data_IF_692084827760
#
_entry.id   IF_692084827760
#
_cell.length_a   1.000
_cell.length_b   1.000
_cell.length_c   1.000
_cell.angle_alpha   90.00
_cell.angle_beta   90.00
_cell.angle_gamma   90.00
#
_symmetry.space_group_name_H-M   'P 1'
#
loop_
_entity.id
_entity.type
_entity.pdbx_description
1 polymer ?
#
# COMPACT_ATOMS: atom_id res chain seq x y z
N UNK A 1 -36.44 2.94 -55.03
CA UNK A 1 -35.38 1.55 -54.30
C UNK A 1 -34.72 2.40 -53.15
N UNK A 2 -34.91 2.66 -51.96
CA UNK A 2 -34.22 2.98 -50.80
C UNK A 2 -33.47 1.96 -50.29
N UNK A 3 -31.72 2.04 -50.38
CA UNK A 3 -31.20 0.81 -49.74
C UNK A 3 -30.99 1.54 -48.05
N UNK A 4 -31.53 0.80 -47.41
CA UNK A 4 -31.40 1.18 -45.80
C UNK A 4 -30.09 0.64 -45.29
N UNK A 5 -28.76 1.08 -44.82
CA UNK A 5 -27.37 0.57 -44.66
C UNK A 5 -27.64 0.67 -42.70
N UNK A 6 -27.92 -0.34 -42.37
CA UNK A 6 -27.93 -0.41 -41.12
C UNK A 6 -26.72 -0.89 -40.66
N UNK A 7 -26.03 0.40 -39.96
CA UNK A 7 -24.60 0.44 -39.38
C UNK A 7 -24.77 -0.64 -37.76
N UNK A 8 -24.84 -1.60 -37.52
CA UNK A 8 -24.89 -2.57 -36.62
C UNK A 8 -23.80 -1.71 -35.38
N UNK A 9 -23.35 -0.67 -34.98
CA UNK A 9 -22.64 0.00 -33.78
C UNK A 9 -22.08 -1.75 -33.02
N UNK A 10 -21.68 -2.82 -33.16
CA UNK A 10 -20.81 -3.10 -32.22
C UNK A 10 -20.12 -2.53 -31.05
N UNK A 11 -20.72 -2.54 -29.84
CA UNK A 11 -20.43 -1.68 -29.09
C UNK A 11 -19.48 -3.16 -28.13
N UNK A 12 -18.09 -2.65 -28.49
CA UNK A 12 -17.24 -4.08 -27.68
C UNK A 12 -17.17 -3.54 -26.16
N UNK A 13 -18.04 -3.97 -25.40
CA UNK A 13 -18.03 -3.63 -23.98
C UNK A 13 -16.20 -4.14 -23.60
N UNK A 14 -15.66 -3.35 -23.63
CA UNK A 14 -14.07 -3.83 -22.82
C UNK A 14 -14.57 -3.90 -21.53
N UNK A 15 -14.66 -5.46 -20.68
CA UNK A 15 -14.60 -5.57 -19.49
C UNK A 15 -13.43 -4.99 -18.83
N UNK A 16 -13.99 -3.78 -18.09
CA UNK A 16 -13.54 -3.24 -17.06
C UNK A 16 -12.47 -4.33 -16.30
N UNK A 17 -11.02 -3.85 -16.61
CA UNK A 17 -10.14 -4.72 -16.09
C UNK A 17 -10.32 -4.64 -14.67
N UNK A 18 -11.24 -5.02 -13.78
CA UNK A 18 -10.87 -4.68 -12.50
C UNK A 18 -9.64 -5.23 -12.05
N UNK A 19 -8.57 -4.83 -11.42
CA UNK A 19 -7.36 -4.93 -10.83
C UNK A 19 -7.96 -6.00 -9.44
N UNK A 20 -8.23 -7.36 -9.58
CA UNK A 20 -8.88 -8.48 -8.47
C UNK A 20 -7.07 -8.60 -8.25
N UNK A 21 -6.42 -8.19 -7.00
CA UNK A 21 -5.58 -8.72 -6.33
C UNK A 21 -5.95 -10.19 -6.55
N UNK A 22 -5.54 -11.25 -7.14
CA UNK A 22 -5.83 -12.90 -6.78
C UNK A 22 -4.42 -13.33 -6.06
N UNK A 23 -4.75 -12.38 -4.94
CA UNK A 23 -4.16 -13.26 -3.39
C UNK A 23 -4.98 -14.77 -3.52
N UNK A 24 -3.84 -15.40 -4.09
CA UNK A 24 -3.98 -17.15 -4.02
C UNK A 24 -5.03 -17.53 -2.26
N UNK A 25 -6.32 -17.92 -2.38
CA UNK A 25 -6.47 -18.22 -0.96
C UNK A 25 -5.66 -19.02 0.32
N UNK A 26 -4.26 -19.25 -0.39
CA UNK A 26 -3.46 -20.41 0.39
C UNK A 26 -2.23 -19.40 0.91
N UNK A 27 -2.47 -17.87 0.82
CA UNK A 27 -1.31 -17.45 1.04
C UNK A 27 -1.16 -16.18 2.10
N UNK A 28 -0.38 -15.74 2.87
CA UNK A 28 -0.49 -14.61 3.56
C UNK A 28 0.72 -13.62 3.42
N UNK A 29 1.09 -12.13 3.31
CA UNK A 29 1.55 -10.95 2.89
C UNK A 29 1.75 -9.93 4.22
N UNK A 30 2.51 -9.38 3.61
CA UNK A 30 2.89 -7.99 4.61
C UNK A 30 3.11 -6.87 3.78
N UNK A 31 2.24 -5.86 4.44
CA UNK A 31 2.77 -4.23 3.75
C UNK A 31 2.58 -3.23 4.35
N UNK A 32 2.76 -2.26 4.40
CA UNK A 32 2.80 -0.80 4.86
C UNK A 32 1.73 0.41 3.84
N UNK A 33 0.97 0.70 4.99
CA UNK A 33 -0.02 1.71 4.38
C UNK A 33 -0.24 3.07 5.19
N UNK A 34 -0.61 4.07 5.03
CA UNK A 34 -1.44 5.31 5.71
C UNK A 34 -2.39 4.54 6.39
N UNK A 35 -2.16 4.62 7.96
CA UNK A 35 -2.44 3.98 9.28
C UNK A 35 -4.05 4.73 9.15
N UNK A 36 -4.94 4.13 10.12
CA UNK A 36 -6.17 4.78 10.73
C UNK A 36 -5.99 4.46 12.71
N UNK A 37 -7.22 4.76 12.80
CA UNK A 37 -6.62 4.22 14.42
C UNK A 37 -6.13 2.91 14.78
N UNK A 38 -5.12 2.59 15.60
CA UNK A 38 -5.12 1.50 15.83
C UNK A 38 -6.07 0.00 16.03
N UNK A 39 -5.89 -1.02 15.53
CA UNK A 39 -6.84 -2.07 15.30
C UNK A 39 -7.80 -1.83 14.24
N UNK A 40 -7.90 -0.78 13.37
CA UNK A 40 -8.52 -0.65 12.04
C UNK A 40 -7.16 -0.44 10.63
N UNK A 41 -8.80 -0.92 10.10
CA UNK A 41 -8.66 -0.92 8.54
C UNK A 41 -7.54 -0.36 7.80
N UNK A 42 -6.61 -0.21 7.17
CA UNK A 42 -5.28 1.14 6.73
C UNK A 42 -6.54 1.93 5.48
N UNK A 43 -5.68 3.25 5.58
CA UNK A 43 -6.58 4.48 4.92
C UNK A 43 -6.46 4.18 3.30
N UNK A 44 -5.03 3.92 3.46
CA UNK A 44 -4.73 3.90 1.75
C UNK A 44 -2.87 3.01 1.61
N UNK A 45 -2.90 2.40 0.63
CA UNK A 45 -1.66 1.73 0.04
C UNK A 45 -0.74 2.12 0.14
N UNK A 46 0.88 1.94 0.60
CA UNK A 46 1.96 2.57 0.24
C UNK A 46 2.53 1.47 -0.36
N UNK A 47 3.26 0.63 0.35
CA UNK A 47 3.89 -0.64 -0.30
C UNK A 47 3.48 -1.67 -0.24
N UNK A 48 3.20 -3.11 -0.42
CA UNK A 48 2.98 -4.10 -0.58
C UNK A 48 4.28 -5.31 -0.91
N UNK A 49 4.52 -6.02 0.45
CA UNK A 49 5.64 -6.99 -0.40
C UNK A 49 5.33 -7.33 -1.14
N UNK A 50 6.31 -7.52 -2.36
CA UNK A 50 6.24 -8.85 -3.25
C UNK A 50 5.84 -10.16 -2.68
N UNK A 51 6.91 -10.65 -1.61
CA UNK A 51 6.51 -11.53 -1.20
C UNK A 51 5.78 -12.29 -0.94
N UNK A 52 4.92 -13.02 -1.24
CA UNK A 52 3.87 -13.77 -0.66
C UNK A 52 4.82 -14.94 0.24
N UNK A 53 3.99 -15.67 1.34
CA UNK A 53 4.18 -16.59 1.72
C UNK A 53 3.19 -17.54 2.14
N UNK A 54 3.43 -19.15 2.04
CA UNK A 54 1.73 -20.07 2.21
C UNK A 54 1.62 -19.83 3.50
N UNK A 55 0.24 -20.21 3.47
CA UNK A 55 -0.40 -20.40 4.36
C UNK A 55 -1.58 -21.78 4.48
N UNK A 56 -1.88 -22.13 5.75
CA UNK A 56 -2.92 -23.04 5.31
C UNK A 56 -4.40 -22.54 6.22
N UNK A 57 -5.01 -22.50 5.00
CA UNK A 57 -6.24 -21.70 5.38
C UNK A 57 -7.34 -22.18 5.98
N UNK A 58 -7.19 -23.18 6.62
CA UNK A 58 -8.29 -24.61 7.41
C UNK A 58 -7.68 -24.27 8.71
N UNK A 59 -6.49 -23.99 8.75
CA UNK A 59 -5.85 -23.69 10.31
C UNK A 59 -5.41 -22.41 10.05
N UNK A 60 -6.05 -21.18 9.81
CA UNK A 60 -4.72 -19.87 9.56
C UNK A 60 -3.85 -19.83 11.27
N UNK A 61 -2.55 -19.49 11.31
CA UNK A 61 -1.85 -19.03 12.31
C UNK A 61 -1.34 -17.70 12.37
N UNK A 62 -2.68 -17.13 12.50
CA UNK A 62 -2.46 -15.52 12.45
C UNK A 62 -1.76 -14.85 13.23
N UNK A 63 -1.27 -15.39 14.29
CA UNK A 63 -0.30 -14.91 15.46
C UNK A 63 1.20 -14.85 14.84
N UNK A 64 1.54 -15.99 14.33
CA UNK A 64 2.75 -16.04 13.51
C UNK A 64 2.56 -15.04 12.29
N UNK A 65 1.88 -14.91 11.31
CA UNK A 65 1.66 -13.85 10.32
C UNK A 65 1.47 -12.62 10.96
N UNK A 66 1.45 -12.19 11.68
CA UNK A 66 1.49 -11.03 12.34
C UNK A 66 2.97 -10.69 13.22
N UNK A 67 3.03 -11.79 13.93
CA UNK A 67 4.25 -11.35 14.27
C UNK A 67 5.69 -11.90 13.75
N UNK A 68 5.64 -12.18 12.49
CA UNK A 68 6.50 -12.36 11.38
C UNK A 68 6.80 -10.78 10.61
N UNK A 69 5.34 -10.60 10.39
CA UNK A 69 5.30 -8.95 9.89
C UNK A 69 5.64 -7.98 10.55
N UNK A 70 5.47 -7.31 11.69
CA UNK A 70 5.79 -7.06 12.47
C UNK A 70 7.08 -6.81 12.73
N UNK A 71 8.10 -7.86 12.86
CA UNK A 71 9.56 -7.95 13.16
C UNK A 71 10.05 -7.63 11.62
N UNK A 72 9.84 -8.29 10.75
CA UNK A 72 10.16 -7.88 9.39
C UNK A 72 10.57 -6.20 9.30
N UNK A 73 9.47 -5.59 9.69
CA UNK A 73 9.13 -4.21 9.14
C UNK A 73 9.50 -3.47 10.72
N UNK A 74 9.98 -4.02 12.14
CA UNK A 74 10.49 -3.13 12.67
C UNK A 74 11.85 -3.04 12.49
N UNK A 75 12.48 -4.50 11.59
CA UNK A 75 13.48 -3.59 11.25
C UNK A 75 13.80 -3.49 10.52
N UNK A 76 13.44 -3.12 9.41
CA UNK A 76 13.08 -2.63 8.10
C UNK A 76 12.86 -0.95 8.79
N UNK A 77 12.27 -0.89 9.83
CA UNK A 77 12.04 1.04 10.30
C UNK A 77 13.65 1.57 10.51
N UNK A 78 14.43 0.74 10.89
CA UNK A 78 15.73 1.12 11.46
C UNK A 78 16.23 2.43 10.37
N UNK A 79 15.94 1.15 9.27
CA UNK A 79 16.99 1.64 7.98
C UNK A 79 16.17 2.90 7.48
N UNK A 80 14.52 3.54 7.42
CA UNK A 80 13.56 3.91 6.90
C UNK A 80 13.13 5.14 7.51
N UNK A 81 14.50 6.30 6.46
CA UNK A 81 14.42 7.55 7.13
C UNK A 81 13.93 8.58 5.65
N UNK A 82 13.20 9.13 6.12
CA UNK A 82 12.31 9.68 5.36
C UNK A 82 13.50 10.65 4.17
N UNK A 83 14.27 11.55 4.66
CA UNK A 83 15.77 11.90 4.45
C UNK A 83 16.34 11.19 3.42
N UNK A 84 16.54 9.81 3.63
CA UNK A 84 17.32 8.88 2.54
C UNK A 84 16.85 9.02 1.34
N UNK A 85 17.96 8.96 0.73
CA UNK A 85 17.66 8.98 -1.02
C UNK A 85 16.86 8.50 -1.65
N UNK A 86 15.96 8.32 -2.44
CA UNK A 86 14.93 7.74 -3.05
C UNK A 86 15.46 6.89 -3.50
N UNK A 87 14.96 5.12 -3.36
CA UNK A 87 14.96 4.49 -4.40
C UNK A 87 15.00 4.05 -5.52
N UNK A 88 14.06 4.98 -5.94
CA UNK A 88 13.54 5.02 -7.73
C UNK A 88 13.95 6.32 -8.22
N UNK A 89 14.74 7.22 -8.05
CA UNK A 89 14.70 8.44 -8.71
C UNK A 89 16.15 8.96 -7.96
N UNK A 90 17.02 8.36 -7.14
CA UNK A 90 18.33 8.59 -6.85
C UNK A 90 18.95 9.59 -7.70
N UNK A 91 19.33 9.73 -8.64
CA UNK A 91 19.86 11.01 -9.76
C UNK A 91 18.83 12.13 -9.78
N UNK A 92 18.12 12.25 -9.03
CA UNK A 92 17.73 13.26 -9.31
C UNK A 92 17.47 13.99 -7.54
N UNK A 93 18.05 13.52 -6.84
CA UNK A 93 18.22 14.31 -5.66
C UNK A 93 17.14 13.95 -4.53
N UNK A 94 16.27 13.69 -4.87
CA UNK A 94 15.00 12.86 -4.51
C UNK A 94 15.41 12.03 -3.09
N UNK A 95 13.82 11.75 -2.41
CA UNK A 95 14.37 11.78 -1.19
C UNK A 95 12.97 10.31 -1.08
N UNK A 96 13.06 9.53 0.14
CA UNK A 96 11.93 8.44 -0.44
C UNK A 96 10.56 9.44 0.66
N UNK A 97 10.72 10.96 1.24
CA UNK A 97 9.61 11.18 1.75
C UNK A 97 8.82 11.54 0.56
N UNK A 98 9.89 12.52 -0.19
CA UNK A 98 9.46 13.02 -1.79
C UNK A 98 8.41 11.97 -2.37
N UNK A 99 9.29 10.52 -2.17
CA UNK A 99 8.41 9.55 -3.29
C UNK A 99 6.28 9.72 -2.78
N UNK A 100 6.90 9.32 -1.50
CA UNK A 100 5.48 9.59 -0.47
C UNK A 100 4.42 10.15 -0.99
N UNK A 101 5.06 11.76 -0.96
CA UNK A 101 4.60 13.15 -0.93
C UNK A 101 4.39 13.18 -2.14
N UNK A 102 4.90 12.47 -3.42
CA UNK A 102 4.92 13.21 -4.62
C UNK A 102 3.02 13.30 -5.27
N UNK A 103 2.74 11.44 -4.88
CA UNK A 103 1.10 11.53 -5.82
C UNK A 103 0.04 11.91 -4.53
N UNK A 104 0.65 12.45 -3.48
CA UNK A 104 -0.48 13.50 -2.59
C UNK A 104 -0.63 15.06 -3.25
N UNK A 105 -1.88 15.09 -3.61
CA UNK A 105 -2.12 16.99 -4.17
C UNK A 105 -2.16 17.73 -3.42
N UNK A 106 -2.38 17.76 -1.81
CA UNK A 106 -2.76 18.59 -1.10
C UNK A 106 -1.75 18.52 -0.12
N UNK A 107 -1.64 19.73 0.77
CA UNK A 107 -0.52 19.67 1.92
C UNK A 107 -0.90 19.03 2.55
N UNK A 108 0.00 18.66 3.71
CA UNK A 108 -0.32 17.61 5.07
C UNK A 108 0.59 18.18 6.10
N UNK A 109 -0.06 18.94 6.71
CA UNK A 109 0.45 20.01 7.89
C UNK A 109 0.63 18.90 9.43
N UNK A 110 0.84 19.24 10.58
CA UNK A 110 1.31 18.57 11.57
C UNK A 110 0.38 18.33 11.93
N UNK A 111 -0.52 17.03 12.89
CA UNK A 111 0.79 16.05 13.31
C UNK A 111 1.32 15.20 11.57
N UNK A 112 0.84 15.08 10.83
CA UNK A 112 1.14 14.66 9.44
C UNK A 112 0.66 13.35 9.64
N UNK A 113 0.71 12.16 8.33
CA UNK A 113 -0.12 11.08 8.24
C UNK A 113 1.11 10.11 8.97
N UNK A 114 -0.04 9.01 9.47
CA UNK A 114 0.93 7.93 10.26
C UNK A 114 0.92 7.12 9.43
N UNK A 115 1.95 6.12 9.15
CA UNK A 115 1.98 4.90 8.59
C UNK A 115 2.06 3.66 9.51
N UNK A 116 1.24 2.63 9.25
CA UNK A 116 1.47 1.63 9.75
C UNK A 116 1.48 0.12 9.18
N UNK A 117 2.08 -1.00 9.64
CA UNK A 117 2.14 -2.12 8.79
C UNK A 117 1.53 -3.31 9.48
N UNK A 118 0.61 -4.14 8.05
CA UNK A 118 -0.47 -4.72 7.78
C UNK A 118 -0.09 -5.79 7.50
N UNK A 119 -0.65 -7.24 7.30
CA UNK A 119 -1.03 -8.36 7.05
C UNK A 119 -2.25 -8.47 6.71
N UNK A 120 -1.89 -9.24 5.72
CA UNK A 120 -3.56 -10.25 5.34
C UNK A 120 -2.84 -11.85 4.75
N UNK A 121 -4.04 -12.68 4.85
CA UNK A 121 -3.56 -13.65 4.85
C UNK A 121 -4.82 -14.54 4.51
N UNK A 122 -5.07 -15.68 3.49
CA UNK A 122 -6.63 -16.00 3.15
C UNK A 122 -7.10 -15.47 2.82
N UNK A 123 -7.10 -14.54 1.75
CA UNK A 123 -7.95 -13.65 1.08
C UNK A 123 -8.62 -12.53 1.80
N UNK A 124 -8.30 -12.62 3.08
CA UNK A 124 -8.79 -11.34 4.40
C UNK A 124 -8.50 -10.10 3.92
N UNK A 125 -9.08 -9.13 4.80
CA UNK A 125 -8.48 -7.67 4.54
C UNK A 125 -7.13 -7.61 5.46
N UNK A 126 -6.73 -6.90 5.35
CA UNK A 126 -5.88 -6.45 5.90
C UNK A 126 -5.92 -5.94 7.19
N UNK A 127 -4.99 -6.49 8.33
CA UNK A 127 -5.00 -6.80 9.65
C UNK A 127 -3.93 -5.86 9.98
N UNK A 128 -3.89 -5.08 11.31
CA UNK A 128 -3.07 -4.19 11.56
C UNK A 128 -2.24 -4.66 12.68
N UNK A 129 -1.05 -4.89 12.67
CA UNK A 129 0.45 -5.55 13.64
C UNK A 129 0.51 -4.78 14.67
N UNK A 130 -0.26 -3.38 14.61
CA UNK A 130 -0.04 -2.81 15.74
C UNK A 130 1.38 -1.43 15.81
N UNK A 131 2.06 -2.02 14.79
CA UNK A 131 3.03 -1.09 14.63
C UNK A 131 3.24 0.39 14.15
N UNK A 132 3.86 0.62 14.50
CA UNK A 132 3.81 2.38 13.59
C UNK A 132 5.51 3.05 13.45
N UNK A 133 5.31 3.58 12.21
CA UNK A 133 6.09 4.50 12.17
C UNK A 133 6.82 5.53 12.96
N UNK A 134 7.32 5.82 13.78
CA UNK A 134 7.36 6.67 14.93
C UNK A 134 7.58 8.62 14.31
N UNK A 135 8.38 8.41 12.93
CA UNK A 135 7.95 9.84 12.43
C UNK A 135 6.65 9.63 11.45
N UNK A 136 6.16 11.12 11.42
CA UNK A 136 4.77 11.25 10.68
C UNK A 136 5.28 11.69 9.32
N UNK A 137 4.29 11.97 7.95
CA UNK A 137 4.86 12.29 6.78
C UNK A 137 4.27 13.82 6.97
N UNK A 138 4.77 14.74 7.03
CA UNK A 138 4.23 16.24 6.51
C UNK A 138 4.50 16.30 5.20
N UNK A 139 3.86 17.06 4.65
CA UNK A 139 3.99 17.28 3.08
C UNK A 139 3.82 18.62 2.42
N UNK A 140 4.50 19.53 1.99
CA UNK A 140 4.37 20.56 1.02
C UNK A 140 4.36 20.90 -0.22
N UNK A 141 3.43 21.18 -0.97
CA UNK A 141 4.16 21.08 -2.82
C UNK A 141 4.31 19.63 -2.96
N UNK A 142 3.84 18.59 -2.75
CA UNK A 142 4.45 17.77 -3.41
C UNK A 142 5.82 17.18 -2.50
N UNK A 143 6.24 17.41 -1.58
CA UNK A 143 8.10 17.11 -1.23
C UNK A 143 7.89 17.40 0.06
N UNK A 144 7.96 16.20 1.01
CA UNK A 144 8.50 15.80 2.08
C UNK A 144 9.36 17.41 2.98
N UNK A 145 8.57 17.45 4.25
CA UNK A 145 8.83 18.80 4.84
C UNK A 145 8.61 18.07 6.50
N UNK A 146 9.65 18.64 7.04
CA UNK A 146 9.46 18.08 8.77
C UNK A 146 7.55 18.52 9.49
N UNK A 147 7.02 17.33 9.87
CA UNK A 147 6.20 17.96 10.56
C UNK A 147 6.71 18.89 12.01
#
# INVERSE_FOLDING_TARGET
MALKIVVSIFILALPFLTASNSDSADTWRCGIFFAGNPGTSPRAKIFVLPKKFPADCNAPRVDTYNGTCYEVMRKGLKEWNFENPSRIRKQSGHTIGDDLCGPIPRDIKAPGLEMGFYFAYCGSDWNDTGLRKPERLCCRQRKHVPC
#
